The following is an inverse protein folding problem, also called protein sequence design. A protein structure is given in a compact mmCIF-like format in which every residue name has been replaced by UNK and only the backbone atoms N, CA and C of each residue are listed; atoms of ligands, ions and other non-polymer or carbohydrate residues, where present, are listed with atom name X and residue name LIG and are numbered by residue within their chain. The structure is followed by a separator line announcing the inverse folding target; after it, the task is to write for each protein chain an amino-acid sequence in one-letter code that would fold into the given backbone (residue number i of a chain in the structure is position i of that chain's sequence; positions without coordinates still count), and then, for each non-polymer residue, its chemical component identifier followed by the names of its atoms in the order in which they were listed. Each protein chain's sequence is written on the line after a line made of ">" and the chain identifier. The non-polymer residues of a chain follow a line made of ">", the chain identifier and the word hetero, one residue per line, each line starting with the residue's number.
data_IF_630959429680
#
_entry.id   IF_630959429680
#
_cell.length_a   1.000
_cell.length_b   1.000
_cell.length_c   1.000
_cell.angle_alpha   90.00
_cell.angle_beta   90.00
_cell.angle_gamma   90.00
#
_symmetry.space_group_name_H-M   'P 1'
#
loop_
_entity.id
_entity.type
_entity.pdbx_description
1 polymer ?
#
# COMPACT_ATOMS: atom_id res chain seq x y z
N UNK A 1 3.86 -7.06 -8.20
CA UNK A 1 3.89 -6.06 -6.91
C UNK A 1 5.29 -5.34 -6.24
N UNK A 2 5.43 -4.50 -6.05
CA UNK A 2 7.08 -3.77 -6.06
C UNK A 2 6.64 -2.36 -5.24
N UNK A 3 7.06 -2.61 -3.48
CA UNK A 3 6.62 -1.74 -2.24
C UNK A 3 8.30 -1.39 -2.19
N UNK A 4 8.52 -0.46 -1.73
CA UNK A 4 9.76 0.26 -0.86
C UNK A 4 9.66 1.36 -0.20
N UNK A 5 10.53 2.15 0.16
CA UNK A 5 10.45 3.49 1.25
C UNK A 5 11.78 3.61 0.74
N UNK A 6 11.99 5.19 1.24
CA UNK A 6 13.08 5.91 1.01
C UNK A 6 14.88 4.97 1.21
N UNK A 7 14.53 4.42 2.35
CA UNK A 7 15.71 3.73 3.03
C UNK A 7 15.71 1.61 2.66
N UNK A 8 14.42 1.49 2.58
CA UNK A 8 14.18 0.09 2.48
C UNK A 8 13.29 -0.50 1.11
N UNK A 9 14.21 -1.70 0.50
CA UNK A 9 13.69 -1.77 -0.67
C UNK A 9 12.91 -3.66 -0.34
N UNK A 10 11.32 -3.41 -0.06
CA UNK A 10 11.00 -4.98 0.05
C UNK A 10 10.96 -6.07 -1.01
N UNK A 11 11.28 -5.34 -1.95
CA UNK A 11 11.69 -6.05 -3.27
C UNK A 11 10.36 -6.45 -4.43
N UNK A 12 10.39 -7.13 -5.09
CA UNK A 12 9.32 -7.71 -6.32
C UNK A 12 8.89 -8.81 -5.85
N UNK A 13 7.56 -9.04 -5.53
CA UNK A 13 6.21 -9.93 -5.71
C UNK A 13 5.24 -10.30 -6.61
N UNK A 14 5.05 -11.83 -6.75
CA UNK A 14 4.55 -11.86 -7.76
C UNK A 14 3.20 -12.59 -6.58
N UNK A 15 2.41 -12.09 -6.34
CA UNK A 15 0.95 -12.96 -5.64
C UNK A 15 0.15 -13.23 -6.85
N UNK A 16 -0.17 -14.50 -6.26
CA UNK A 16 -1.60 -15.16 -6.73
C UNK A 16 -3.11 -14.23 -6.45
N UNK A 17 -4.33 -14.58 -7.19
CA UNK A 17 -5.37 -13.87 -6.67
C UNK A 17 -5.87 -14.18 -5.35
N UNK A 18 -6.29 -13.68 -4.64
CA UNK A 18 -6.42 -13.57 -2.71
C UNK A 18 -4.74 -13.68 -2.43
N UNK A 19 -3.43 -14.29 -2.81
CA UNK A 19 -2.55 -13.86 -1.74
C UNK A 19 -2.19 -12.52 -1.43
N UNK A 20 -1.59 -13.11 -0.68
CA UNK A 20 -1.34 -11.97 1.12
C UNK A 20 0.36 -11.78 0.93
N UNK A 21 0.79 -10.51 0.98
CA UNK A 21 2.15 -10.13 1.55
C UNK A 21 1.90 -9.23 2.90
N UNK A 22 3.41 -9.05 3.39
CA UNK A 22 3.36 -8.75 4.93
C UNK A 22 5.02 -8.76 5.35
N UNK A 23 4.76 -7.05 5.67
CA UNK A 23 6.56 -7.06 6.65
C UNK A 23 6.02 -6.13 7.58
N UNK A 24 7.37 -5.80 8.50
CA UNK A 24 7.20 -5.27 9.68
C UNK A 24 8.26 -3.83 9.82
N UNK A 25 8.15 -3.08 9.86
CA UNK A 25 9.01 -1.62 10.24
C UNK A 25 9.03 -0.97 11.08
N UNK A 26 9.72 0.28 11.48
CA UNK A 26 9.46 0.58 12.80
C UNK A 26 9.68 2.34 12.08
N UNK A 27 8.42 3.01 12.15
CA UNK A 27 8.35 4.44 11.67
C UNK A 27 9.84 5.43 12.16
N UNK A 28 10.70 6.01 10.67
CA UNK A 28 11.49 7.17 11.76
C UNK A 28 11.23 8.01 12.58
N UNK A 29 12.36 8.20 13.45
CA UNK A 29 11.65 9.77 14.38
C UNK A 29 11.75 10.85 13.71
N UNK A 30 11.77 10.97 12.30
CA UNK A 30 11.90 12.44 11.82
C UNK A 30 10.15 12.29 11.65
N UNK A 31 9.07 11.32 11.69
CA UNK A 31 8.22 11.52 11.01
C UNK A 31 7.94 11.43 9.27
N UNK A 32 8.49 10.68 8.77
CA UNK A 32 8.37 10.75 7.25
C UNK A 32 9.08 9.05 6.78
N UNK A 33 8.36 8.56 7.39
CA UNK A 33 8.47 7.25 6.44
C UNK A 33 7.50 7.52 5.90
N UNK A 34 7.99 6.82 4.38
CA UNK A 34 7.12 6.55 3.48
C UNK A 34 6.88 5.35 2.75
N UNK A 35 6.13 4.36 2.55
CA UNK A 35 6.15 2.90 1.18
C UNK A 35 5.13 3.61 0.47
N UNK A 36 5.77 3.33 -0.76
CA UNK A 36 5.37 3.23 -2.06
C UNK A 36 5.86 2.10 -2.71
N UNK A 37 4.42 1.87 -3.36
CA UNK A 37 3.96 0.62 -3.97
C UNK A 37 3.52 0.48 -5.16
N UNK A 38 3.99 -0.43 -6.32
CA UNK A 38 3.72 -0.43 -7.44
C UNK A 38 2.69 -1.62 -7.66
N UNK A 39 1.98 -1.82 -8.50
CA UNK A 39 0.91 -2.90 -8.64
C UNK A 39 0.88 -2.75 -10.43
N UNK A 40 0.84 -4.67 -10.61
CA UNK A 40 0.90 -4.66 -12.18
C UNK A 40 -0.21 -5.74 -12.19
N UNK A 41 -1.20 -6.07 -13.12
CA UNK A 41 -1.94 -7.18 -13.10
C UNK A 41 -1.70 -7.44 -14.82
N UNK A 42 -1.49 -9.05 -14.43
CA UNK A 42 -1.10 -9.57 -16.41
C UNK A 42 -2.77 -8.96 -17.43
N UNK A 43 -2.07 -8.18 -18.39
CA UNK A 43 -2.58 -7.74 -19.33
C UNK A 43 -3.24 -6.41 -19.15
N UNK A 44 -3.35 -5.56 -18.10
CA UNK A 44 -3.71 -4.66 -17.53
C UNK A 44 -2.77 -3.11 -17.78
N UNK A 45 -1.59 -3.52 -19.06
CA UNK A 45 -1.32 -2.55 -19.62
C UNK A 45 -0.07 -1.36 -18.74
N UNK A 46 -0.04 -1.57 -17.82
CA UNK A 46 0.74 -0.55 -17.02
C UNK A 46 0.85 -1.04 -15.37
N UNK A 47 1.78 0.03 -15.09
CA UNK A 47 2.08 0.31 -13.45
C UNK A 47 0.98 0.58 -12.94
N UNK A 48 0.24 0.59 -11.75
CA UNK A 48 -0.42 1.29 -11.06
C UNK A 48 0.11 1.93 -9.21
N UNK A 49 0.78 2.56 -9.16
CA UNK A 49 1.02 3.60 -8.25
C UNK A 49 0.31 4.23 -6.37
N UNK A 50 0.36 3.26 -5.51
CA UNK A 50 0.02 3.99 -4.67
C UNK A 50 1.10 4.31 -3.20
N UNK A 51 0.49 5.17 -2.39
CA UNK A 51 1.37 5.26 -1.15
C UNK A 51 0.98 4.09 0.15
N UNK A 52 1.05 2.86 -0.13
CA UNK A 52 0.41 2.14 1.09
C UNK A 52 0.92 2.58 2.68
N UNK A 53 1.84 3.06 2.85
CA UNK A 53 1.82 3.56 4.43
C UNK A 53 2.59 5.22 4.00
N UNK A 54 1.70 6.06 4.76
CA UNK A 54 2.41 7.66 4.95
C UNK A 54 1.95 7.94 6.18
N UNK A 55 3.53 8.03 6.81
CA UNK A 55 3.43 8.23 8.33
C UNK A 55 2.13 9.09 9.02
N UNK A 56 2.54 10.57 8.38
CA UNK A 56 1.31 11.51 8.93
C UNK A 56 -0.29 11.09 8.51
N UNK A 57 -0.25 10.12 7.94
CA UNK A 57 -2.05 9.37 7.61
C UNK A 57 -1.80 8.32 8.05
N UNK A 58 -1.03 8.05 8.70
CA UNK A 58 -1.33 6.62 9.49
C UNK A 58 -0.84 5.88 10.63
N UNK A 59 0.16 6.37 11.46
CA UNK A 59 0.84 6.42 12.28
C UNK A 59 0.15 6.33 13.50
N UNK A 60 -1.31 7.33 13.86
CA UNK A 60 -1.90 7.10 14.52
C UNK A 60 -3.34 6.55 14.56
N UNK A 61 -3.48 6.12 12.87
CA UNK A 61 -4.71 4.95 12.79
C UNK A 61 -4.37 3.35 12.48
N UNK A 62 -3.77 3.21 12.43
CA UNK A 62 -3.24 1.43 12.68
C UNK A 62 -1.82 1.21 12.99
N UNK A 63 -1.93 0.08 14.05
CA UNK A 63 -0.58 -0.13 14.30
C UNK A 63 -0.65 -1.20 13.02
N UNK A 64 -1.26 -2.69 12.95
CA UNK A 64 -1.39 -3.36 11.37
C UNK A 64 -2.45 -2.37 10.35
N UNK A 65 -1.46 -2.28 9.57
CA UNK A 65 -2.06 -1.00 8.46
C UNK A 65 -2.67 -2.14 7.35
N UNK A 66 -4.19 -2.79 7.34
CA UNK A 66 -4.78 -3.63 6.44
C UNK A 66 -5.25 -2.97 4.95
N UNK A 67 -4.96 -3.75 4.26
CA UNK A 67 -5.28 -2.82 2.75
C UNK A 67 -5.94 -4.40 1.93
N UNK A 68 -6.94 -3.98 1.36
CA UNK A 68 -7.15 -4.60 0.16
C UNK A 68 -6.61 -4.33 -1.08
N UNK A 69 -5.85 -4.88 -2.06
CA UNK A 69 -5.83 -4.18 -3.22
C UNK A 69 -6.28 -4.81 -4.86
N UNK A 70 -7.14 -4.13 -5.04
CA UNK A 70 -7.88 -4.64 -6.20
C UNK A 70 -7.47 -3.90 -7.82
N UNK A 71 -8.11 -4.06 -8.85
CA UNK A 71 -7.75 -3.36 -9.80
C UNK A 71 -8.33 -1.59 -10.27
N UNK A 72 -9.32 -1.63 -9.48
CA UNK A 72 -9.96 -0.47 -9.24
C UNK A 72 -9.12 0.77 -8.18
N UNK A 73 -8.17 -0.19 -7.15
CA UNK A 73 -7.81 0.81 -6.20
C UNK A 73 -7.38 -0.11 -4.66
N UNK A 74 -6.77 0.74 -3.86
CA UNK A 74 -7.04 -0.19 -2.51
C UNK A 74 -7.60 0.21 -1.40
N UNK A 75 -8.62 -0.33 -0.93
CA UNK A 75 -8.94 -0.03 0.18
C UNK A 75 -8.40 -0.70 1.75
N UNK A 76 -8.40 0.30 2.81
CA UNK A 76 -7.99 0.00 3.88
C UNK A 76 -9.01 -0.78 5.19
N UNK A 77 -8.94 -1.60 5.55
CA UNK A 77 -9.57 -2.04 6.85
C UNK A 77 -9.62 -0.78 7.91
N UNK A 78 -11.04 -0.74 8.10
CA UNK A 78 -11.52 0.39 8.67
C UNK A 78 -12.07 -0.51 10.43
N UNK A 79 -11.20 -0.22 11.33
CA UNK A 79 -11.82 -1.11 12.85
C UNK A 79 -13.08 -1.14 13.22
N UNK A 80 -13.44 0.51 13.22
CA UNK A 80 -14.81 1.01 13.27
C UNK A 80 -15.86 0.63 12.82
N UNK A 81 -15.93 0.23 11.52
CA UNK A 81 -17.11 -0.52 10.63
C UNK A 81 -16.62 -2.16 10.78
N UNK A 82 -15.76 -2.62 10.97
CA UNK A 82 -15.02 -3.61 10.63
C UNK A 82 -14.94 -4.37 9.00
N UNK A 83 -14.68 -3.00 8.08
CA UNK A 83 -14.81 -3.95 6.53
C UNK A 83 -13.60 -2.70 6.33
N UNK A 84 -13.49 -3.23 4.62
CA UNK A 84 -12.61 -2.99 3.66
C UNK A 84 -13.54 -1.71 3.05
N UNK A 85 -13.91 0.14 3.51
CA UNK A 85 -14.32 0.85 2.99
C UNK A 85 -13.63 1.81 3.10
N UNK A 86 -12.86 2.21 3.49
CA UNK A 86 -11.69 3.73 3.05
C UNK A 86 -11.03 3.57 2.11
N UNK A 87 -11.21 3.36 1.20
CA UNK A 87 -10.74 2.78 -0.41
C UNK A 87 -10.32 4.40 -0.92
N UNK A 88 -9.25 4.48 -1.79
CA UNK A 88 -8.56 5.76 -2.43
C UNK A 88 -8.12 4.89 -4.11
N UNK A 89 -7.95 6.11 -4.70
CA UNK A 89 -7.50 5.79 -5.77
C UNK A 89 -6.15 5.65 -6.23
N UNK A 90 -5.81 5.13 -7.62
CA UNK A 90 -4.66 5.10 -7.77
C UNK A 90 -4.12 6.60 -8.19
N UNK A 91 -2.28 6.78 -8.14
CA UNK A 91 -2.04 8.25 -8.10
C UNK A 91 -1.97 8.05 -10.04
N UNK A 92 -3.02 9.60 -9.98
CA UNK A 92 -2.89 9.65 -11.80
C UNK A 92 -0.83 9.58 -12.48
N UNK A 93 -1.19 9.14 -12.86
CA UNK A 93 0.23 9.06 -13.69
C UNK A 93 0.60 10.80 -14.61
N UNK A 94 1.50 11.58 -13.67
CA UNK A 94 1.96 12.38 -13.66
C UNK A 94 3.40 11.99 -14.80
N UNK A 95 3.37 12.18 -15.90
CA UNK A 95 4.42 12.73 -16.60
C UNK A 95 5.26 13.80 -16.10
#
# INVERSE_FOLDING_TARGET
>A
MHCKSKEDDLGERVLHKLGNFSWHFIPNFFGRTLFFCSFSWDGSGGNRYFDIYVEKRDKDRCTDCKWIVSEVGPCWYNATSAAYDVCYGYKSSLL
#
